data_IF_057333182402
#
_entry.id   IF_057333182402
#
_cell.length_a   1.000
_cell.length_b   1.000
_cell.length_c   1.000
_cell.angle_alpha   90.00
_cell.angle_beta   90.00
_cell.angle_gamma   90.00
#
_symmetry.space_group_name_H-M   'P 1'
#
loop_
_entity.id
_entity.type
_entity.pdbx_description
1 polymer ?
#
# COMPACT_ATOMS: atom_id res chain seq x y z
N UNK A 1 23.40 0.02 -20.40
CA UNK A 1 23.63 0.26 -19.21
C UNK A 1 23.22 1.86 -18.82
N UNK A 2 23.57 2.74 -20.08
CA UNK A 2 23.49 4.41 -19.96
C UNK A 2 21.59 4.29 -19.78
N UNK A 3 20.85 3.87 -21.03
CA UNK A 3 19.71 4.34 -20.99
C UNK A 3 18.54 3.85 -19.71
N UNK A 4 18.95 2.16 -18.87
CA UNK A 4 18.76 2.14 -18.18
C UNK A 4 18.83 3.06 -16.52
N UNK A 5 19.92 3.62 -16.62
CA UNK A 5 20.30 4.89 -15.47
C UNK A 5 19.61 5.73 -15.63
N UNK A 6 19.39 6.35 -17.03
CA UNK A 6 18.51 7.48 -16.98
C UNK A 6 16.97 7.31 -16.74
N UNK A 7 16.38 6.23 -17.04
CA UNK A 7 14.90 5.60 -17.14
C UNK A 7 14.53 5.32 -15.24
N UNK A 8 15.88 4.79 -14.72
CA UNK A 8 15.74 4.85 -13.12
C UNK A 8 16.44 6.59 -12.34
N UNK A 9 16.97 7.20 -12.83
CA UNK A 9 16.31 8.51 -12.80
C UNK A 9 15.51 9.12 -12.82
N UNK A 10 14.95 9.07 -13.56
CA UNK A 10 13.67 9.55 -13.82
C UNK A 10 12.19 9.32 -13.03
N UNK A 11 12.38 8.06 -13.03
CA UNK A 11 11.09 7.22 -11.76
C UNK A 11 11.95 7.67 -10.35
N UNK A 12 12.66 7.69 -10.08
CA UNK A 12 13.15 8.48 -8.59
C UNK A 12 12.40 9.48 -8.74
N UNK A 13 12.29 10.32 -9.15
CA UNK A 13 10.92 11.47 -9.34
C UNK A 13 9.45 11.28 -9.66
N UNK A 14 9.17 10.22 -10.46
CA UNK A 14 7.90 10.13 -10.40
C UNK A 14 7.35 9.03 -8.41
N UNK A 15 7.99 8.08 -8.52
CA UNK A 15 7.82 7.15 -7.63
C UNK A 15 9.36 6.76 -7.19
N UNK A 16 9.63 7.70 -6.28
CA UNK A 16 10.65 7.30 -5.52
C UNK A 16 11.16 6.18 -4.39
N UNK A 17 9.70 5.58 -3.87
CA UNK A 17 9.94 4.35 -3.24
C UNK A 17 10.26 3.18 -4.20
N UNK A 18 9.35 2.94 -5.52
CA UNK A 18 9.90 1.71 -6.30
C UNK A 18 11.08 1.31 -6.86
N UNK A 19 11.82 2.55 -6.76
CA UNK A 19 13.20 3.09 -7.26
C UNK A 19 14.18 2.52 -5.78
N UNK A 20 13.89 2.96 -4.45
CA UNK A 20 14.59 3.05 -3.61
C UNK A 20 14.70 1.83 -3.13
N UNK A 21 13.77 1.02 -3.08
CA UNK A 21 13.52 -0.73 -2.57
C UNK A 21 14.10 -1.54 -3.55
N UNK A 22 14.46 -1.06 -4.75
CA UNK A 22 15.50 -1.78 -5.17
C UNK A 22 17.32 -2.17 -4.45
N UNK A 23 17.49 -0.93 -3.90
CA UNK A 23 18.73 -0.95 -3.16
C UNK A 23 18.59 -1.85 -2.11
N UNK A 24 19.75 -2.25 -1.85
CA UNK A 24 20.09 -3.13 -0.57
C UNK A 24 20.36 -2.41 0.42
N UNK A 25 19.28 -2.57 1.40
CA UNK A 25 19.30 -1.15 2.26
C UNK A 25 21.09 -1.06 3.25
N UNK A 26 21.90 -2.48 3.04
CA UNK A 26 22.94 -2.21 3.34
C UNK A 26 24.02 -1.46 2.82
N UNK A 27 23.80 -1.49 1.49
CA UNK A 27 24.74 -0.21 0.46
C UNK A 27 24.47 0.93 1.05
N UNK A 28 22.94 1.28 1.49
CA UNK A 28 23.19 2.66 1.52
C UNK A 28 23.88 3.45 2.66
N UNK A 29 24.46 2.12 3.74
CA UNK A 29 24.70 2.57 4.67
C UNK A 29 23.80 3.36 6.38
N UNK A 30 23.49 2.04 7.27
CA UNK A 30 23.17 2.05 7.93
C UNK A 30 23.66 3.04 10.08
N UNK A 31 25.04 2.71 9.61
CA UNK A 31 25.64 2.89 10.74
C UNK A 31 27.71 2.71 10.71
N UNK A 32 28.03 3.45 11.68
CA UNK A 32 29.45 3.31 11.94
C UNK A 32 29.91 1.94 11.93
N UNK A 33 29.22 1.16 12.92
CA UNK A 33 29.58 0.06 13.45
C UNK A 33 28.75 -0.70 12.15
N UNK A 34 28.50 -0.90 11.27
CA UNK A 34 27.65 -1.59 10.79
C UNK A 34 28.27 -3.30 10.32
N UNK A 35 29.40 -2.93 10.52
CA UNK A 35 30.06 -4.64 10.01
C UNK A 35 30.62 -5.07 11.16
N UNK A 36 30.21 -4.21 12.60
CA UNK A 36 30.83 -5.26 14.00
C UNK A 36 29.19 -6.26 14.29
N UNK A 37 28.13 -5.87 13.83
CA UNK A 37 27.35 -6.60 14.56
C UNK A 37 26.94 -7.48 13.31
N UNK A 38 26.18 -8.74 13.74
CA UNK A 38 25.83 -9.95 13.16
C UNK A 38 24.57 -9.44 11.74
N UNK A 39 25.32 -9.91 10.76
CA UNK A 39 24.81 -9.64 9.32
C UNK A 39 23.65 -10.15 9.09
N UNK A 40 23.55 -11.39 9.60
CA UNK A 40 22.21 -12.01 9.10
C UNK A 40 20.85 -11.31 9.78
N UNK A 41 21.35 -11.16 11.04
CA UNK A 41 20.30 -10.15 11.84
C UNK A 41 19.97 -8.98 11.56
N UNK A 42 20.90 -8.44 11.21
CA UNK A 42 21.35 -6.68 10.34
C UNK A 42 20.25 -6.56 9.50
N UNK A 43 20.48 -7.66 8.68
CA UNK A 43 20.02 -7.63 7.02
C UNK A 43 18.32 -7.75 7.18
N UNK A 44 18.06 -8.68 7.96
CA UNK A 44 16.72 -8.94 8.26
C UNK A 44 15.59 -8.02 9.30
N UNK A 45 16.53 -7.33 9.79
CA UNK A 45 16.20 -5.51 10.78
C UNK A 45 15.54 -5.26 9.72
N UNK A 46 16.70 -4.63 8.84
CA UNK A 46 16.34 -4.17 7.60
C UNK A 46 15.46 -4.43 6.45
N UNK A 47 15.47 -5.55 6.14
CA UNK A 47 14.24 -5.87 5.23
C UNK A 47 12.93 -5.60 6.09
N UNK A 48 12.68 -6.03 7.43
CA UNK A 48 11.34 -5.37 8.51
C UNK A 48 11.01 -4.09 8.41
N UNK A 49 12.56 -3.45 8.36
CA UNK A 49 11.67 -1.91 8.29
C UNK A 49 10.99 -1.32 6.97
N UNK A 50 11.94 -1.95 5.86
CA UNK A 50 11.11 -1.62 4.40
C UNK A 50 9.77 -2.46 4.30
N UNK A 51 9.81 -3.58 4.70
CA UNK A 51 8.56 -3.58 4.60
C UNK A 51 7.34 -2.75 5.75
N UNK A 52 8.13 -2.55 6.57
CA UNK A 52 6.87 -1.66 7.11
C UNK A 52 6.93 -0.25 6.82
N UNK A 53 7.92 0.41 6.13
CA UNK A 53 7.79 1.36 5.45
C UNK A 53 6.99 1.25 4.23
N UNK A 54 6.94 0.56 3.50
CA UNK A 54 6.64 0.48 1.96
C UNK A 54 5.14 0.30 2.22
N UNK A 55 4.36 -0.71 3.76
CA UNK A 55 2.75 -0.54 4.06
C UNK A 55 2.42 0.65 4.29
N UNK A 56 3.02 1.32 5.07
CA UNK A 56 2.72 2.69 6.01
C UNK A 56 2.42 3.78 4.79
N UNK A 57 3.23 3.81 4.01
CA UNK A 57 3.00 4.41 2.75
C UNK A 57 1.75 4.00 2.06
N UNK A 58 1.71 2.72 1.43
CA UNK A 58 1.00 2.33 0.76
C UNK A 58 1.72 2.33 -0.69
N UNK A 59 0.99 1.70 -1.67
CA UNK A 59 1.50 1.08 -3.29
C UNK A 59 0.25 1.28 -4.42
N UNK A 60 0.84 1.89 -5.14
CA UNK A 60 -0.44 2.25 -6.05
C UNK A 60 -0.21 0.87 -6.69
N UNK A 61 -1.61 0.23 -7.24
CA UNK A 61 -1.94 -1.24 -7.19
C UNK A 61 -1.71 -1.04 -8.82
N UNK A 62 -1.52 0.04 -9.50
CA UNK A 62 -1.83 0.39 -10.69
C UNK A 62 -0.50 0.21 -11.89
N UNK A 63 0.76 1.25 -10.56
CA UNK A 63 1.96 1.29 -11.50
C UNK A 63 2.78 0.69 -10.61
N UNK A 64 2.55 -0.27 -9.56
CA UNK A 64 3.82 -0.97 -8.69
C UNK A 64 4.13 -1.64 -9.77
N UNK A 65 5.54 -2.05 -9.50
CA UNK A 65 6.48 -3.57 -10.05
C UNK A 65 6.05 -4.37 -9.11
N UNK A 66 6.38 -5.92 -9.55
CA UNK A 66 6.22 -6.73 -8.47
C UNK A 66 6.98 -6.77 -7.88
N UNK A 67 8.20 -6.37 -7.85
CA UNK A 67 9.47 -6.20 -6.95
C UNK A 67 9.16 -5.60 -6.22
N UNK A 68 7.87 -4.37 -5.91
CA UNK A 68 7.03 -3.70 -4.77
C UNK A 68 6.36 -4.23 -3.98
N UNK A 69 5.51 -4.80 -5.03
CA UNK A 69 4.17 -5.95 -4.03
C UNK A 69 4.52 -6.71 -3.64
N UNK A 70 5.72 -7.27 -3.73
CA UNK A 70 6.11 -8.41 -2.74
C UNK A 70 6.24 -7.48 -1.27
N UNK A 71 7.05 -6.38 -0.79
CA UNK A 71 6.75 -6.01 0.43
C UNK A 71 5.17 -5.84 0.74
N UNK A 72 4.21 -5.92 0.30
CA UNK A 72 2.93 -5.80 1.09
C UNK A 72 2.50 -7.20 1.69
N UNK A 73 2.41 -6.57 2.76
CA UNK A 73 1.60 -7.78 3.86
C UNK A 73 0.70 -8.81 2.68
N UNK A 74 0.73 -10.01 3.31
CA UNK A 74 -0.10 -10.90 2.41
C UNK A 74 0.38 -10.83 0.93
N UNK A 75 1.06 -10.40 0.37
CA UNK A 75 1.50 -11.25 -1.19
C UNK A 75 3.16 -11.34 -1.32
N UNK A 76 3.17 -12.52 -1.30
CA UNK A 76 4.48 -12.63 -1.37
C UNK A 76 4.62 -13.00 -3.44
N UNK A 77 5.75 -13.57 -3.39
CA UNK A 77 6.51 -12.84 -5.01
C UNK A 77 5.29 -14.11 -6.23
N UNK A 78 4.51 -14.80 -6.05
CA UNK A 78 4.05 -15.37 -6.90
C UNK A 78 2.51 -14.55 -7.06
N UNK A 79 1.76 -14.05 -6.18
CA UNK A 79 0.42 -13.23 -5.86
C UNK A 79 0.72 -11.90 -7.08
N UNK A 80 2.22 -11.29 -6.16
CA UNK A 80 2.50 -9.95 -6.72
C UNK A 80 2.70 -10.38 -8.13
N UNK A 81 3.69 -10.94 -9.18
CA UNK A 81 3.47 -11.16 -10.35
C UNK A 81 2.40 -11.56 -11.01
N UNK A 82 1.31 -12.57 -10.62
CA UNK A 82 0.14 -12.58 -10.85
C UNK A 82 -0.85 -11.43 -10.94
N UNK A 83 -0.79 -10.36 -9.87
CA UNK A 83 -1.48 -8.88 -10.02
C UNK A 83 -0.77 -8.47 -11.17
N UNK A 84 0.86 -8.37 -11.85
CA UNK A 84 1.16 -7.77 -12.59
C UNK A 84 0.52 -8.43 -13.95
N UNK A 85 0.19 -8.99 -14.00
CA UNK A 85 0.06 -10.24 -15.18
C UNK A 85 -1.37 -9.98 -15.41
N UNK A 86 -2.24 -10.18 -14.31
CA UNK A 86 -3.80 -9.37 -14.77
C UNK A 86 -4.20 -8.30 -15.07
N UNK A 87 -3.45 -7.34 -14.46
CA UNK A 87 -3.36 -6.04 -14.90
C UNK A 87 -2.68 -5.41 -16.37
N UNK A 88 -1.53 -6.39 -16.82
CA UNK A 88 -1.86 -6.53 -18.13
C UNK A 88 -2.49 -7.01 -19.15
N UNK A 89 -2.71 -7.93 -18.91
CA UNK A 89 -4.52 -8.58 -19.92
C UNK A 89 -5.69 -7.72 -19.53
N UNK A 90 -5.73 -7.37 -18.15
CA UNK A 90 -7.39 -7.01 -18.02
C UNK A 90 -7.70 -5.26 -18.18
N UNK A 91 -6.43 -4.65 -18.01
CA UNK A 91 -6.06 -3.63 -17.51
C UNK A 91 -6.09 -2.81 -16.22
N UNK A 92 -6.00 -1.56 -16.35
CA UNK A 92 -5.93 -0.88 -14.73
C UNK A 92 -7.05 -1.92 -14.20
N UNK A 93 -6.82 -1.59 -12.49
CA UNK A 93 -7.80 -1.96 -11.43
C UNK A 93 -8.64 -0.74 -11.19
N UNK A 94 -9.87 -0.68 -11.37
CA UNK A 94 -11.41 0.08 -11.20
C UNK A 94 -11.31 0.35 -9.31
N UNK A 95 -11.16 -0.86 -8.46
CA UNK A 95 -11.28 -1.04 -7.06
C UNK A 95 -10.49 -1.97 -6.75
N UNK A 96 -10.57 -2.27 -5.35
CA UNK A 96 -9.72 -3.01 -4.46
C UNK A 96 -10.59 -4.70 -4.67
N UNK A 97 -11.96 -4.33 -4.70
CA UNK A 97 -12.72 -5.89 -5.19
C UNK A 97 -12.00 -6.15 -6.37
N UNK A 98 -11.65 -5.76 -7.56
CA UNK A 98 -11.38 -6.78 -8.47
C UNK A 98 -10.00 -7.05 -8.04
N UNK A 99 -9.19 -7.28 -7.24
CA UNK A 99 -8.18 -8.02 -6.38
C UNK A 99 -8.26 -9.20 -6.17
N UNK A 100 -9.69 -9.90 -5.95
CA UNK A 100 -10.99 -11.17 -5.98
C UNK A 100 -10.34 -11.60 -7.15
N UNK A 101 -10.02 -10.95 -8.05
CA UNK A 101 -10.42 -12.03 -9.48
C UNK A 101 -9.25 -12.19 -10.23
N UNK A 102 -7.95 -11.66 -9.10
CA UNK A 102 -6.45 -11.97 -9.56
C UNK A 102 -6.10 -13.68 -9.29
N UNK A 103 -5.61 -14.81 -9.78
CA UNK A 103 -5.62 -16.17 -9.79
C UNK A 103 -4.67 -16.06 -8.55
N UNK A 104 -5.22 -17.08 -8.02
CA UNK A 104 -4.73 -17.40 -6.45
C UNK A 104 -4.92 -16.19 -5.14
N UNK A 105 -5.33 -15.31 -5.51
CA UNK A 105 -6.01 -14.60 -4.29
C UNK A 105 -7.30 -14.97 -3.78
N UNK A 106 -6.65 -15.41 -2.47
CA UNK A 106 -7.73 -15.81 -1.41
C UNK A 106 -8.45 -14.65 -0.99
N UNK A 107 -9.28 -15.25 -0.24
CA UNK A 107 -9.74 -14.07 1.38
C UNK A 107 -8.86 -13.56 1.81
N UNK A 108 -8.00 -14.68 2.79
CA UNK A 108 -7.00 -13.98 3.66
C UNK A 108 -5.83 -13.20 3.04
N UNK A 109 -5.46 -13.55 1.86
CA UNK A 109 -4.88 -12.63 1.15
C UNK A 109 -5.07 -11.40 0.74
N UNK A 110 -6.36 -10.82 0.50
CA UNK A 110 -6.93 -9.85 0.24
C UNK A 110 -7.25 -9.33 1.46
N UNK A 111 -7.78 -9.70 2.52
CA UNK A 111 -7.88 -9.23 4.08
C UNK A 111 -6.18 -8.78 4.57
N UNK A 112 -5.22 -9.18 4.04
CA UNK A 112 -3.72 -8.80 4.77
C UNK A 112 -3.13 -7.56 4.12
N UNK A 113 -3.84 -7.43 2.66
CA UNK A 113 -2.93 -6.27 1.40
C UNK A 113 -4.24 -5.52 0.74
N UNK A 114 -5.23 -5.61 1.34
CA UNK A 114 -6.08 -4.48 0.38
C UNK A 114 -6.10 -3.03 1.47
N UNK A 115 -5.72 -3.26 2.48
CA UNK A 115 -5.56 -1.60 3.24
C UNK A 115 -4.43 -0.65 2.80
N UNK A 116 -3.20 -2.27 2.20
CA UNK A 116 -1.97 -1.18 1.71
C UNK A 116 -1.79 -0.64 0.16
N UNK A 117 -2.69 -0.64 -0.39
CA UNK A 117 -3.15 -0.80 -1.77
C UNK A 117 -3.49 0.12 -1.94
N UNK A 118 -3.19 1.01 -3.09
CA UNK A 118 -3.81 2.13 -3.21
C UNK A 118 -4.70 1.99 -4.72
N UNK A 119 -5.63 2.81 -5.32
CA UNK A 119 -5.88 3.33 -6.53
C UNK A 119 -6.52 4.87 -6.42
N UNK A 120 -5.65 5.55 -6.80
CA UNK A 120 -5.98 7.20 -7.08
C UNK A 120 -6.88 7.40 -7.93
N UNK A 121 -7.16 6.84 -8.92
CA UNK A 121 -8.68 7.10 -10.18
C UNK A 121 -9.51 6.16 -9.19
N UNK A 122 -9.79 4.97 -8.50
CA UNK A 122 -10.82 4.62 -8.16
C UNK A 122 -12.24 4.92 -8.63
N UNK A 123 -13.43 4.78 -8.46
CA UNK A 123 -14.11 5.16 -7.91
C UNK A 123 -14.91 5.19 -7.15
N UNK A 124 -14.61 4.25 -5.76
CA UNK A 124 -15.03 4.74 -4.61
C UNK A 124 -13.26 5.19 -3.80
N UNK A 125 -13.86 6.85 -3.41
CA UNK A 125 -12.45 7.22 -2.80
C UNK A 125 -11.80 6.73 -1.62
N UNK A 126 -12.45 5.74 -0.69
CA UNK A 126 -11.68 4.93 0.17
C UNK A 126 -11.16 4.29 -0.24
N UNK A 127 -10.88 3.79 -1.55
CA UNK A 127 -9.50 2.35 -1.96
C UNK A 127 -8.35 3.39 -2.43
N UNK A 128 -8.22 5.08 -2.40
CA UNK A 128 -7.06 5.37 -2.38
C UNK A 128 -6.71 5.93 -0.76
N UNK A 129 -7.06 5.24 -0.07
CA UNK A 129 -7.24 5.46 1.83
C UNK A 129 -6.44 4.33 2.31
N UNK A 130 -5.95 4.48 4.04
CA UNK A 130 -6.04 3.28 4.32
C UNK A 130 -6.44 2.82 4.88
N UNK A 131 -7.85 3.13 4.83
CA UNK A 131 -8.99 2.17 5.27
C UNK A 131 -9.53 0.85 5.04
N UNK A 132 -9.23 0.20 5.48
CA UNK A 132 -9.64 -1.23 5.09
C UNK A 132 -11.22 -1.54 4.56
N UNK A 133 -11.52 -2.28 3.53
CA UNK A 133 -12.16 -2.21 3.31
C UNK A 133 -13.74 -3.11 4.12
N UNK A 134 -13.60 -3.53 5.47
CA UNK A 134 -14.20 -3.88 5.86
C UNK A 134 -14.62 -2.67 6.80
N UNK A 135 -13.86 -1.61 6.94
CA UNK A 135 -14.27 -0.53 7.86
C UNK A 135 -15.22 0.36 6.63
N UNK A 136 -15.36 0.21 5.08
CA UNK A 136 -15.75 1.37 4.69
C UNK A 136 -17.03 1.59 4.87
N UNK A 137 -17.97 1.34 5.78
CA UNK A 137 -19.46 1.30 5.79
C UNK A 137 -19.52 2.22 7.15
N UNK A 138 -18.31 1.98 8.41
CA UNK A 138 -18.18 2.90 9.07
C UNK A 138 -17.92 4.52 8.67
N UNK A 139 -17.29 4.70 7.63
CA UNK A 139 -16.67 5.93 7.03
C UNK A 139 -18.30 6.23 6.47
N UNK A 140 -18.81 5.62 5.20
CA UNK A 140 -19.88 5.89 4.95
C UNK A 140 -20.87 6.11 6.08
N UNK A 141 -21.49 5.66 6.83
CA UNK A 141 -21.99 6.31 7.63
C UNK A 141 -21.66 7.43 8.99
N UNK A 142 -19.85 7.80 8.94
CA UNK A 142 -19.63 9.07 9.42
C UNK A 142 -19.78 10.22 8.99
N UNK A 143 -20.06 9.86 7.59
CA UNK A 143 -20.34 11.09 6.12
C UNK A 143 -21.79 11.73 6.39
N UNK A 144 -22.49 10.03 6.61
CA UNK A 144 -24.12 10.76 6.67
C UNK A 144 -24.00 11.40 7.78
N UNK A 145 -23.88 11.35 8.92
CA UNK A 145 -23.90 11.73 10.03
C UNK A 145 -23.31 13.45 10.30
N UNK A 146 -22.55 13.62 9.37
CA UNK A 146 -21.78 14.64 9.30
C UNK A 146 -22.65 15.76 8.27
N UNK A 147 -23.60 14.89 7.53
CA UNK A 147 -24.22 15.89 5.99
C UNK A 147 -23.26 15.78 5.21
N UNK A 148 -21.86 14.89 5.14
CA UNK A 148 -21.34 14.94 3.67
C UNK A 148 -21.21 13.94 2.64
N UNK A 149 -20.39 13.97 1.88
CA UNK A 149 -19.81 12.85 0.50
C UNK A 149 -18.44 12.53 1.40
N UNK A 150 -18.43 10.74 1.11
CA UNK A 150 -17.17 10.33 1.65
C UNK A 150 -15.75 11.13 0.95
N UNK A 151 -15.80 11.53 -0.12
CA UNK A 151 -15.11 12.47 -0.57
C UNK A 151 -14.35 14.12 0.23
N UNK A 152 -15.77 14.19 0.44
CA UNK A 152 -15.53 15.71 1.29
C UNK A 152 -14.88 15.29 2.59
N UNK A 153 -15.54 14.14 3.16
CA UNK A 153 -15.07 14.13 4.77
C UNK A 153 -13.44 13.63 4.27
N UNK A 154 -13.05 13.32 3.58
CA UNK A 154 -11.43 13.06 3.27
C UNK A 154 -10.66 13.97 2.76
N UNK A 155 -11.11 14.84 1.94
CA UNK A 155 -10.77 16.08 1.46
C UNK A 155 -10.62 17.14 3.02
N UNK A 156 -11.87 17.28 3.37
CA UNK A 156 -11.62 18.72 4.68
C UNK A 156 -11.35 17.86 6.02
N UNK A 157 -10.17 18.17 6.50
CA UNK A 157 -9.47 18.57 7.95
C UNK A 157 -10.63 18.61 9.28
N UNK A 158 -11.17 19.88 9.01
CA UNK A 158 -12.08 20.16 9.38
C UNK A 158 -13.44 19.51 9.80
N UNK A 159 -14.30 18.49 9.01
CA UNK A 159 -15.05 17.87 8.90
C UNK A 159 -14.57 16.82 9.45
N UNK A 160 -13.60 16.21 9.42
CA UNK A 160 -12.64 14.89 10.08
C UNK A 160 -12.87 15.53 11.93
N UNK A 161 -11.97 17.02 12.38
CA UNK A 161 -12.40 16.75 13.84
C UNK A 161 -13.78 16.67 14.21
N UNK A 162 -14.82 16.95 13.62
CA UNK A 162 -16.35 16.69 14.10
C UNK A 162 -16.47 15.57 14.33
N UNK A 163 -15.92 14.50 13.98
CA UNK A 163 -16.22 12.54 14.08
C UNK A 163 -15.88 13.04 15.70
N UNK A 164 -16.94 11.90 16.10
CA UNK A 164 -16.83 11.40 17.60
C UNK A 164 -16.41 10.04 17.55
N UNK A 165 -15.35 9.85 17.39
CA UNK A 165 -14.81 8.33 17.39
C UNK A 165 -14.95 7.06 18.36
N UNK A 166 -16.02 7.62 19.48
CA UNK A 166 -16.96 7.04 20.80
C UNK A 166 -18.10 6.14 19.77
N UNK A 167 -18.60 7.06 18.69
CA UNK A 167 -19.81 6.38 18.60
C UNK A 167 -19.88 5.41 17.70
N UNK A 168 -18.69 4.97 17.13
CA UNK A 168 -18.35 4.05 16.24
C UNK A 168 -17.86 3.23 16.56
N UNK A 169 -17.77 2.99 17.97
CA UNK A 169 -17.24 1.48 18.36
C UNK A 169 -17.84 0.61 18.23
N UNK A 170 -17.23 -0.80 18.36
CA UNK A 170 -17.58 -1.87 18.22
C UNK A 170 -17.17 -2.86 19.00
N UNK A 171 -17.23 -4.38 19.33
CA UNK A 171 -16.68 -5.42 19.59
C UNK A 171 -16.16 -5.51 18.21
N UNK A 172 -16.37 -5.25 17.09
CA UNK A 172 -15.22 -5.53 16.10
C UNK A 172 -14.62 -4.60 15.39
N UNK A 173 -14.69 -3.18 16.33
CA UNK A 173 -13.82 -2.18 15.62
C UNK A 173 -13.53 -1.52 16.82
N UNK A 174 -12.23 -1.50 17.01
CA UNK A 174 -11.51 -0.89 18.32
C UNK A 174 -10.87 0.63 17.54
#
# INVERSE_FOLDING_TARGET
>A
VTVRGAVSIARRLMDPLAELVKIDPKSIGVGQYQHDVDQTKLKKSLDQTVENCVNQVGVNLNTASSHLLTYISGLGPQLAQNIVNYRAENGAFASRKELMKVPRMGAKAFEQCAGFLRIPDAGNPLDNTAVHPESYHIVEQMAKDLGCSVAELIADKELRRKIQPERYLSPTVG
#
